data_IF_704112521620
#
_entry.id   IF_704112521620
#
_cell.length_a   1.000
_cell.length_b   1.000
_cell.length_c   1.000
_cell.angle_alpha   90.00
_cell.angle_beta   90.00
_cell.angle_gamma   90.00
#
_symmetry.space_group_name_H-M   'P 1'
#
loop_
_entity.id
_entity.type
_entity.pdbx_description
1 polymer ?
#
# COMPACT_ATOMS: atom_id res chain seq x y z
N UNK A 1 22.55 5.16 -5.09
CA UNK A 1 21.94 4.82 -4.19
C UNK A 1 23.05 4.66 -3.14
N UNK A 2 22.16 5.25 -2.21
CA UNK A 2 24.08 5.26 -0.70
C UNK A 2 23.33 4.27 0.59
N UNK A 3 23.48 2.64 0.37
CA UNK A 3 23.55 2.06 1.15
C UNK A 3 25.01 1.43 1.76
N UNK A 4 24.45 1.80 3.32
CA UNK A 4 25.81 1.27 3.92
C UNK A 4 26.56 -0.66 3.61
N UNK A 5 27.77 -0.67 3.66
CA UNK A 5 28.10 -2.00 3.62
C UNK A 5 27.16 -2.99 4.49
N UNK A 6 27.32 -2.91 5.43
CA UNK A 6 26.19 -3.46 6.64
C UNK A 6 25.04 -3.77 6.25
N UNK A 7 24.26 -2.69 5.80
CA UNK A 7 23.18 -3.34 5.12
C UNK A 7 22.81 -3.69 3.80
N UNK A 8 23.75 -3.30 2.61
CA UNK A 8 24.32 -4.31 1.84
C UNK A 8 24.11 -5.94 2.11
N UNK A 9 24.64 -6.07 2.96
CA UNK A 9 25.59 -7.94 3.81
C UNK A 9 24.26 -7.79 4.36
N UNK A 10 23.48 -7.61 5.42
CA UNK A 10 22.13 -8.10 5.72
C UNK A 10 21.32 -8.40 4.74
N UNK A 11 21.28 -7.35 4.02
CA UNK A 11 20.13 -7.77 2.42
C UNK A 11 20.91 -9.46 2.10
N UNK A 12 22.04 -9.21 1.74
CA UNK A 12 22.28 -10.36 0.63
C UNK A 12 22.79 -11.90 1.65
N UNK A 13 22.96 -11.70 3.08
CA UNK A 13 23.01 -12.76 3.75
C UNK A 13 22.09 -13.38 4.41
N UNK A 14 21.02 -13.13 4.26
CA UNK A 14 19.96 -13.65 4.50
C UNK A 14 19.19 -13.45 5.90
N UNK A 15 20.14 -11.92 6.58
CA UNK A 15 19.90 -11.62 7.87
C UNK A 15 18.46 -10.67 7.76
N UNK A 16 18.37 -9.71 9.57
CA UNK A 16 17.22 -8.66 9.22
C UNK A 16 17.56 -7.89 8.59
N UNK A 17 16.64 -7.14 7.56
CA UNK A 17 17.02 -5.77 7.08
C UNK A 17 16.84 -4.65 7.91
N UNK A 18 17.73 -3.84 7.78
CA UNK A 18 17.97 -2.43 8.70
C UNK A 18 17.02 -1.03 7.84
N UNK A 19 16.71 -0.17 8.71
CA UNK A 19 15.69 0.80 8.39
C UNK A 19 16.08 1.28 6.65
N UNK A 20 18.08 1.47 7.04
CA UNK A 20 17.92 1.96 5.56
C UNK A 20 17.67 1.42 4.62
N UNK A 21 17.84 0.17 4.36
CA UNK A 21 17.34 -0.94 3.42
C UNK A 21 15.39 -0.75 3.36
N UNK A 22 14.88 -0.52 4.12
CA UNK A 22 13.71 -0.07 4.09
C UNK A 22 13.30 1.03 3.30
N UNK A 23 13.68 2.01 4.21
CA UNK A 23 13.66 3.62 3.58
C UNK A 23 13.96 3.74 1.82
N UNK A 24 15.09 3.07 1.62
CA UNK A 24 15.91 3.37 0.07
C UNK A 24 14.44 2.36 -0.75
N UNK A 25 13.89 1.20 -0.13
CA UNK A 25 12.94 0.90 -0.97
C UNK A 25 11.71 1.53 -1.15
N UNK A 26 10.98 1.98 -0.06
CA UNK A 26 9.64 2.75 -0.08
C UNK A 26 10.31 4.19 -0.78
N UNK A 27 11.53 4.56 -0.77
CA UNK A 27 11.41 6.08 -1.60
C UNK A 27 11.95 5.51 -3.17
N UNK A 28 11.96 4.31 -3.37
CA UNK A 28 11.79 4.06 -4.72
C UNK A 28 10.49 3.70 -5.64
N UNK A 29 9.78 3.38 -4.04
CA UNK A 29 8.17 3.19 -4.63
C UNK A 29 7.15 4.96 -4.64
N UNK A 30 7.49 5.50 -3.95
CA UNK A 30 7.70 7.04 -4.01
C UNK A 30 8.02 7.72 -5.55
N UNK A 31 9.12 7.32 -5.82
CA UNK A 31 9.84 8.32 -7.02
C UNK A 31 8.78 7.37 -8.02
N UNK A 32 8.46 6.20 -8.38
CA UNK A 32 7.87 5.30 -9.27
C UNK A 32 5.97 6.18 -9.20
N UNK A 33 5.45 6.18 -8.02
CA UNK A 33 4.47 7.06 -7.82
C UNK A 33 4.58 8.16 -8.56
N UNK A 34 5.53 8.94 -8.53
CA UNK A 34 5.67 10.63 -8.80
C UNK A 34 5.91 10.43 -10.22
N UNK A 35 6.41 9.52 -10.54
CA UNK A 35 6.37 9.30 -12.64
C UNK A 35 4.97 8.97 -12.95
N UNK A 36 3.68 9.33 -11.77
CA UNK A 36 2.37 8.98 -12.57
C UNK A 36 1.65 8.01 -12.49
N UNK A 37 2.30 6.39 -11.87
CA UNK A 37 1.68 5.81 -11.62
C UNK A 37 0.55 5.54 -10.31
N UNK A 38 -0.66 5.05 -10.57
CA UNK A 38 -1.84 5.33 -9.36
C UNK A 38 -1.62 3.81 -8.78
N UNK A 39 -2.30 3.81 -7.61
CA UNK A 39 -2.39 5.17 -6.84
C UNK A 39 -1.53 5.89 -6.65
N UNK A 40 -1.40 7.09 -6.02
CA UNK A 40 -0.98 8.03 -5.94
C UNK A 40 -0.63 7.86 -4.03
N UNK A 41 0.49 7.69 -3.68
CA UNK A 41 0.96 7.19 -2.59
C UNK A 41 1.63 8.13 -1.71
N UNK A 42 1.43 8.70 -0.31
CA UNK A 42 3.11 9.16 0.16
C UNK A 42 3.49 8.11 1.01
N UNK A 43 4.63 7.38 1.03
CA UNK A 43 5.86 6.99 1.91
C UNK A 43 6.25 7.59 3.05
N UNK A 44 6.28 6.81 4.07
CA UNK A 44 6.80 7.24 5.46
C UNK A 44 8.58 6.81 6.08
N UNK A 45 9.00 7.66 6.30
CA UNK A 45 10.28 6.79 7.11
C UNK A 45 9.95 5.94 8.15
N UNK A 46 11.02 4.80 8.12
CA UNK A 46 10.91 4.41 9.57
C UNK A 46 10.85 4.60 10.67
N UNK A 47 11.41 6.22 10.50
CA UNK A 47 11.39 6.83 12.08
C UNK A 47 10.07 7.58 12.67
N UNK A 48 9.21 7.54 11.52
CA UNK A 48 7.97 8.02 11.42
C UNK A 48 7.38 8.02 12.92
N UNK A 49 7.54 6.77 13.67
CA UNK A 49 6.45 6.21 14.80
C UNK A 49 7.64 6.78 15.76
N UNK A 50 8.50 6.55 16.34
CA UNK A 50 9.47 7.16 17.13
C UNK A 50 9.39 7.92 16.66
N UNK A 51 9.27 9.11 16.21
CA UNK A 51 9.57 10.72 16.12
C UNK A 51 8.31 11.29 16.45
N UNK A 52 7.14 10.63 16.24
CA UNK A 52 5.56 11.11 16.84
C UNK A 52 6.10 10.72 18.30
N UNK A 53 6.34 9.21 18.65
CA UNK A 53 6.37 9.36 20.21
C UNK A 53 7.11 10.51 21.06
N UNK A 54 7.98 10.85 20.06
CA UNK A 54 9.03 11.61 21.19
C UNK A 54 8.90 13.22 20.94
N UNK A 55 8.31 13.75 19.61
CA UNK A 55 8.16 14.97 18.98
C UNK A 55 6.94 15.51 18.89
N UNK A 56 5.88 14.26 19.13
CA UNK A 56 4.39 14.77 18.76
C UNK A 56 3.76 15.05 17.63
N UNK A 57 3.15 15.16 17.35
CA UNK A 57 2.34 15.60 15.43
C UNK A 57 3.30 16.26 14.84
N UNK A 58 4.12 17.04 15.60
CA UNK A 58 5.17 18.20 14.60
C UNK A 58 5.49 17.31 13.61
N UNK A 59 6.32 15.91 13.99
CA UNK A 59 7.09 14.97 13.11
C UNK A 59 6.84 14.52 12.27
N UNK A 60 5.06 14.58 12.51
CA UNK A 60 4.11 13.95 11.47
C UNK A 60 4.06 15.22 10.21
N UNK A 61 4.06 16.17 10.74
CA UNK A 61 3.82 17.43 9.70
C UNK A 61 4.79 18.08 9.02
N UNK A 62 6.05 17.83 9.56
CA UNK A 62 7.18 18.32 9.26
C UNK A 62 7.37 17.19 7.90
N UNK A 63 7.06 16.17 8.05
CA UNK A 63 7.31 15.09 7.06
C UNK A 63 6.45 15.20 5.73
N UNK A 64 5.13 15.82 5.90
CA UNK A 64 4.13 16.37 5.27
C UNK A 64 4.12 17.72 4.16
N UNK A 65 5.07 18.35 4.81
CA UNK A 65 5.00 20.05 4.82
C UNK A 65 4.53 20.07 3.29
N UNK A 66 5.12 19.30 2.56
CA UNK A 66 5.35 19.69 0.90
C UNK A 66 4.18 18.80 0.47
N UNK A 67 3.98 18.34 1.24
CA UNK A 67 2.01 16.52 0.76
C UNK A 67 1.00 17.72 0.82
N UNK A 68 0.46 17.85 -1.09
CA UNK A 68 -0.87 17.41 -0.94
C UNK A 68 -1.90 16.46 -0.20
N UNK A 69 -2.20 16.25 0.87
CA UNK A 69 -3.10 15.24 1.51
C UNK A 69 -3.98 14.62 0.49
N UNK A 70 -4.89 15.69 -0.11
CA UNK A 70 -6.15 15.83 -0.80
C UNK A 70 -5.94 15.46 -1.99
N UNK A 71 -4.58 14.75 -2.59
CA UNK A 71 -3.89 14.15 -3.65
C UNK A 71 -3.64 12.75 -3.44
N UNK A 72 -3.44 12.49 -2.60
CA UNK A 72 -2.83 11.45 -1.86
C UNK A 72 -3.64 10.55 -1.66
N UNK A 73 -3.52 9.02 -2.66
CA UNK A 73 -4.66 7.94 -2.48
C UNK A 73 -4.39 7.01 -0.86
N UNK A 74 -2.85 6.74 -0.78
CA UNK A 74 -2.40 5.78 -0.10
C UNK A 74 -1.34 6.35 0.94
N UNK A 75 -1.49 6.38 2.25
CA UNK A 75 -0.05 6.47 3.32
C UNK A 75 0.21 5.14 3.48
N UNK A 76 1.59 4.99 2.89
CA UNK A 76 2.16 3.74 3.35
C UNK A 76 3.53 4.07 4.42
N UNK A 77 3.19 3.24 5.57
CA UNK A 77 4.04 3.58 6.80
C UNK A 77 4.73 2.63 7.07
N UNK A 78 5.57 2.22 7.38
CA UNK A 78 6.28 1.64 8.01
C UNK A 78 6.71 1.16 9.28
N UNK A 79 6.51 0.21 9.74
CA UNK A 79 6.52 0.12 11.35
C UNK A 79 7.37 -0.85 11.95
N UNK A 80 8.02 -0.45 13.18
CA UNK A 80 9.04 -1.51 13.73
C UNK A 80 8.87 -1.87 14.62
N UNK A 81 8.72 -2.46 15.24
CA UNK A 81 8.55 -3.29 16.80
C UNK A 81 9.73 -3.67 17.12
N UNK A 82 10.71 -2.44 17.52
CA UNK A 82 11.96 -2.79 18.38
C UNK A 82 11.73 -4.00 19.33
N UNK A 83 11.18 -3.97 20.53
CA UNK A 83 10.94 -5.37 21.46
C UNK A 83 11.10 -6.76 20.47
N UNK A 84 10.45 -6.44 19.32
CA UNK A 84 10.30 -8.35 18.75
C UNK A 84 11.43 -7.95 17.42
N UNK A 85 12.19 -6.59 17.50
CA UNK A 85 13.13 -6.99 16.42
C UNK A 85 12.44 -7.60 14.83
N UNK A 86 11.01 -6.19 14.43
CA UNK A 86 9.94 -7.36 13.38
C UNK A 86 9.50 -5.95 12.95
N UNK A 87 9.34 -5.86 11.65
CA UNK A 87 8.78 -5.46 10.26
C UNK A 87 7.49 -5.90 9.98
N UNK A 88 6.92 -4.77 10.30
CA UNK A 88 4.77 -4.57 9.29
C UNK A 88 4.82 -3.26 8.69
N UNK A 89 3.74 -3.05 7.97
CA UNK A 89 3.41 -2.27 7.24
C UNK A 89 1.89 -1.87 7.49
N UNK A 90 1.74 -0.46 8.13
CA UNK A 90 0.26 -0.08 8.30
C UNK A 90 0.34 0.92 6.74
N UNK A 91 -1.53 0.64 6.59
CA UNK A 91 -1.28 1.58 4.99
C UNK A 91 -3.20 1.93 5.71
N UNK A 92 -2.76 3.02 5.12
CA UNK A 92 -3.97 4.18 5.13
C UNK A 92 -4.07 4.25 3.98
N UNK A 93 -5.87 3.96 3.42
CA UNK A 93 -6.46 4.07 2.72
C UNK A 93 -7.06 5.05 2.71
N UNK A 94 -6.63 6.46 1.96
CA UNK A 94 -7.84 7.58 2.21
C UNK A 94 -9.28 7.47 1.42
N UNK A 95 -8.90 6.76 0.59
CA UNK A 95 -10.00 6.68 -0.97
C UNK A 95 -11.50 5.72 -0.22
N UNK A 96 -10.85 4.60 0.68
CA UNK A 96 -11.87 3.71 1.46
C UNK A 96 -12.00 4.17 2.96
N UNK A 97 -11.41 5.21 3.13
CA UNK A 97 -10.88 5.44 5.08
C UNK A 97 -10.84 4.01 5.55
N UNK A 98 -10.38 3.54 5.30
CA UNK A 98 -9.70 2.36 5.76
C UNK A 98 -8.15 2.20 6.78
N UNK A 99 -7.86 1.57 7.65
CA UNK A 99 -6.38 0.91 7.86
C UNK A 99 -6.37 -0.28 8.03
N UNK A 100 -5.31 -0.77 7.20
CA UNK A 100 -4.79 -2.08 6.48
C UNK A 100 -3.46 -2.38 7.70
N UNK A 101 -3.32 -3.25 7.90
CA UNK A 101 -2.16 -3.82 9.02
C UNK A 101 -1.50 -5.08 7.86
N UNK A 102 -0.77 -4.78 7.62
CA UNK A 102 0.01 -6.46 7.03
C UNK A 102 1.28 -6.57 7.50
N UNK A 103 1.31 -7.99 8.22
CA UNK A 103 2.06 -8.47 9.39
C UNK A 103 2.73 -9.79 8.70
N UNK A 104 3.82 -9.86 8.34
CA UNK A 104 4.13 -11.51 7.61
C UNK A 104 4.68 -12.64 8.67
N UNK A 105 4.59 -12.02 10.21
CA UNK A 105 4.91 -13.61 11.73
C UNK A 105 3.80 -13.41 12.60
N UNK A 106 3.43 -11.76 13.50
CA UNK A 106 2.69 -11.83 14.57
C UNK A 106 1.36 -11.62 14.75
N UNK A 107 0.60 -11.14 13.68
CA UNK A 107 -0.46 -10.61 13.53
C UNK A 107 -1.05 -9.63 14.91
N UNK A 108 -0.10 -8.56 15.28
CA UNK A 108 -0.02 -7.69 16.36
C UNK A 108 0.01 -6.63 15.79
N UNK A 109 -1.12 -5.75 16.09
CA UNK A 109 -1.48 -4.50 15.14
C UNK A 109 -2.45 -3.18 16.25
N UNK A 110 -2.96 -3.96 17.56
CA UNK A 110 -4.06 -3.54 18.06
C UNK A 110 -3.45 -2.01 18.52
N UNK A 111 -2.29 -2.22 18.99
CA UNK A 111 -1.12 -0.48 19.30
C UNK A 111 -1.51 0.53 17.87
N UNK A 112 -0.67 -0.51 16.80
CA UNK A 112 -0.13 0.26 15.44
C UNK A 112 -1.12 0.89 15.14
N UNK A 113 -2.39 0.58 14.78
CA UNK A 113 -3.73 0.84 14.76
C UNK A 113 -4.27 1.76 15.03
N UNK A 114 -4.39 1.92 16.93
CA UNK A 114 -4.84 3.03 17.88
C UNK A 114 -3.80 4.23 17.64
N UNK A 115 -2.16 4.06 17.41
CA UNK A 115 -1.56 5.27 17.33
C UNK A 115 -1.37 5.78 15.99
N UNK A 116 -1.70 5.39 14.54
CA UNK A 116 -2.41 5.22 13.78
C UNK A 116 -3.30 6.10 13.19
N UNK A 117 -4.59 5.86 13.87
CA UNK A 117 -6.27 6.26 14.01
C UNK A 117 -5.35 8.19 14.88
N UNK A 118 -4.73 7.97 16.37
CA UNK A 118 -4.38 9.49 16.51
C UNK A 118 -3.75 10.26 15.83
N UNK A 119 -2.88 9.25 15.02
CA UNK A 119 -2.08 10.71 13.91
C UNK A 119 -2.88 11.16 12.80
N UNK A 120 -4.21 10.05 12.04
CA UNK A 120 -5.11 10.28 10.80
C UNK A 120 -6.22 11.67 11.72
N UNK A 121 -6.25 11.00 12.89
CA UNK A 121 -7.34 11.98 13.50
C UNK A 121 -6.68 13.71 13.57
N UNK A 122 -5.35 14.00 14.01
CA UNK A 122 -4.79 14.86 13.94
C UNK A 122 -4.82 15.97 12.49
N UNK A 123 -4.66 15.11 11.08
CA UNK A 123 -3.89 15.01 9.96
C UNK A 123 -5.51 15.53 9.38
N UNK A 124 -6.81 15.17 10.09
CA UNK A 124 -8.50 15.20 9.49
C UNK A 124 -9.20 15.49 10.05
N UNK A 125 -9.29 16.15 11.11
CA UNK A 125 -10.03 17.00 12.42
C UNK A 125 -11.21 16.99 11.92
N UNK A 126 -11.90 17.19 10.88
CA UNK A 126 -13.31 16.94 10.25
C UNK A 126 -13.75 15.62 10.05
N UNK A 127 -13.01 14.08 10.18
CA UNK A 127 -12.94 12.79 10.23
C UNK A 127 -13.06 12.64 11.90
N UNK A 128 -14.25 11.36 11.52
CA UNK A 128 -13.99 10.60 12.78
C UNK A 128 -13.26 9.03 12.52
N UNK A 129 -11.84 9.12 12.70
CA UNK A 129 -11.63 7.71 12.98
C UNK A 129 -11.41 6.57 13.54
N UNK A 130 -12.58 6.67 13.95
CA UNK A 130 -13.30 5.65 15.20
C UNK A 130 -14.19 5.06 13.55
N UNK A 131 -14.72 5.42 12.65
CA UNK A 131 -15.27 4.81 12.08
C UNK A 131 -14.66 4.45 11.16
N UNK A 132 -13.59 4.69 10.64
CA UNK A 132 -12.67 4.03 9.68
C UNK A 132 -12.55 2.55 10.22
N UNK A 133 -13.11 1.29 9.63
CA UNK A 133 -12.91 -0.08 9.39
C UNK A 133 -10.97 0.11 9.41
N UNK A 134 -10.69 -1.22 10.71
CA UNK A 134 -8.98 -1.22 10.56
C UNK A 134 -9.16 -3.14 10.62
N UNK A 135 -8.22 -2.91 10.00
CA UNK A 135 -8.41 -5.09 9.95
C UNK A 135 -6.61 -5.18 9.50
N UNK A 136 -6.24 -7.03 9.81
CA UNK A 136 -4.90 -7.16 9.65
C UNK A 136 -4.88 -7.68 8.24
N UNK A 137 -4.61 -7.56 7.41
CA UNK A 137 -4.49 -8.25 6.35
C UNK A 137 -4.16 -9.46 6.19
N UNK A 138 -5.49 -10.21 5.86
CA UNK A 138 -5.50 -11.67 5.18
C UNK A 138 -3.98 -11.91 3.85
N UNK A 139 -2.78 -11.64 4.24
CA UNK A 139 -1.32 -11.73 3.63
C UNK A 139 -0.22 -13.01 3.74
N UNK A 140 0.10 -13.17 2.30
CA UNK A 140 1.18 -14.26 2.95
C UNK A 140 2.47 -14.12 4.03
N UNK A 141 2.25 -15.44 4.81
CA UNK A 141 3.36 -15.62 5.93
C UNK A 141 4.56 -16.14 5.76
N UNK A 142 5.74 -15.57 6.26
CA UNK A 142 6.81 -16.15 6.18
C UNK A 142 6.90 -17.81 6.20
N UNK A 143 7.65 -18.65 5.68
CA UNK A 143 7.64 -19.73 6.37
C UNK A 143 7.82 -20.17 7.75
N UNK A 144 7.62 -21.38 8.26
CA UNK A 144 7.81 -21.86 9.13
C UNK A 144 9.38 -21.88 9.80
N UNK A 145 9.78 -21.52 10.55
CA UNK A 145 11.64 -20.88 10.87
C UNK A 145 12.30 -20.26 10.05
N UNK A 146 11.17 -19.23 9.50
CA UNK A 146 11.87 -17.95 9.03
C UNK A 146 11.42 -16.61 9.98
N UNK A 147 12.49 -16.22 10.42
CA UNK A 147 12.85 -15.04 11.20
C UNK A 147 13.32 -13.93 10.80
N UNK A 148 13.79 -14.14 9.81
CA UNK A 148 14.76 -12.80 9.02
C UNK A 148 14.21 -11.72 8.58
N UNK A 149 13.13 -12.24 7.54
CA UNK A 149 12.58 -11.93 6.22
C UNK A 149 11.28 -10.76 5.83
N UNK A 150 10.90 -10.78 7.58
CA UNK A 150 9.87 -9.76 8.43
C UNK A 150 9.87 -8.33 6.96
N UNK A 151 10.75 -7.43 7.09
CA UNK A 151 11.40 -6.64 6.19
C UNK A 151 11.19 -6.67 4.87
N UNK A 152 11.82 -8.32 4.28
CA UNK A 152 11.64 -8.52 2.95
C UNK A 152 10.19 -8.39 2.40
N UNK A 153 8.86 -8.95 3.86
CA UNK A 153 7.67 -9.32 3.09
C UNK A 153 7.10 -7.56 3.24
N UNK A 154 7.09 -6.85 4.12
CA UNK A 154 6.93 -5.79 4.54
C UNK A 154 7.26 -4.57 3.08
N UNK A 155 8.11 -5.01 2.48
CA UNK A 155 8.72 -4.46 1.06
C UNK A 155 7.86 -4.97 0.21
N UNK A 156 7.70 -5.90 -0.07
CA UNK A 156 6.85 -6.89 -1.12
C UNK A 156 5.27 -6.19 -0.81
N UNK A 157 4.70 -6.19 0.36
CA UNK A 157 3.35 -5.96 0.52
C UNK A 157 3.44 -4.04 -0.12
N UNK A 158 4.20 -3.29 1.03
CA UNK A 158 4.29 -2.18 -0.12
C UNK A 158 4.01 -1.77 -1.15
N UNK A 159 5.06 -2.92 -2.25
CA UNK A 159 5.09 -2.73 -3.58
C UNK A 159 3.65 -3.20 -3.98
N UNK A 160 3.36 -3.76 -4.06
CA UNK A 160 2.05 -4.34 -4.56
C UNK A 160 0.72 -3.30 -4.33
N UNK A 161 1.09 -3.15 -2.60
CA UNK A 161 0.00 -2.26 -2.44
C UNK A 161 -0.43 -0.77 -3.09
N UNK A 162 0.82 -0.52 -3.69
CA UNK A 162 1.31 0.82 -4.17
C UNK A 162 0.95 0.60 -5.30
N UNK A 163 0.38 -0.24 -6.00
CA UNK A 163 0.07 -0.50 -7.22
C UNK A 163 -1.25 -0.95 -7.78
N UNK A 164 -1.80 -1.26 -6.54
CA UNK A 164 -3.45 -1.70 -5.99
C UNK A 164 -3.42 -3.31 -6.66
N UNK A 165 -2.60 -3.84 -6.81
CA UNK A 165 -2.09 -4.96 -7.04
C UNK A 165 -2.22 -6.33 -5.64
N UNK A 166 -2.87 -7.71 -6.42
CA UNK A 166 -3.00 -8.65 -5.43
C UNK A 166 -1.53 -8.97 -4.63
N UNK A 167 -1.61 -9.58 -3.44
CA UNK A 167 -0.25 -10.03 -3.37
C UNK A 167 -0.06 -11.27 -3.26
N UNK A 168 0.28 -11.29 -4.58
CA UNK A 168 0.44 -13.36 -4.77
C UNK A 168 1.73 -13.32 -4.93
N UNK A 169 2.40 -14.40 -4.16
CA UNK A 169 3.50 -14.92 -3.78
C UNK A 169 3.84 -16.64 -4.56
N UNK A 170 4.61 -17.07 -5.39
CA UNK A 170 4.73 -18.37 -5.59
C UNK A 170 5.19 -18.94 -4.68
N UNK A 171 5.65 -20.61 -4.58
CA UNK A 171 6.11 -21.11 -3.94
C UNK A 171 7.91 -20.90 -3.79
N UNK A 172 8.18 -20.62 -4.53
CA UNK A 172 9.63 -20.25 -4.95
C UNK A 172 9.71 -19.11 -4.42
N UNK A 173 8.92 -18.11 -4.64
CA UNK A 173 9.04 -16.57 -3.73
C UNK A 173 9.04 -16.88 -2.30
N UNK A 174 8.28 -17.66 -2.02
CA UNK A 174 7.61 -17.93 -0.50
C UNK A 174 9.01 -18.14 0.27
N UNK A 175 9.99 -18.72 -0.09
CA UNK A 175 11.01 -19.39 0.39
C UNK A 175 12.29 -17.86 0.94
N UNK A 176 12.06 -16.35 0.60
CA UNK A 176 12.44 -15.56 1.04
C UNK A 176 13.58 -15.00 0.13
N UNK A 177 14.61 -16.36 -0.80
CA UNK A 177 15.79 -15.94 -1.19
C UNK A 177 15.48 -15.36 -2.45
N UNK A 178 14.57 -15.75 -3.51
CA UNK A 178 14.00 -15.29 -4.27
C UNK A 178 13.69 -13.13 -4.35
N UNK A 179 12.92 -13.24 -3.34
CA UNK A 179 12.59 -11.84 -2.95
C UNK A 179 13.90 -11.07 -2.34
N UNK A 180 14.73 -11.36 -1.70
CA UNK A 180 15.90 -10.80 -1.65
C UNK A 180 16.42 -10.35 -2.75
N UNK A 181 17.00 -11.39 -3.58
CA UNK A 181 17.45 -10.86 -4.61
C UNK A 181 16.74 -10.00 -6.08
N UNK A 182 15.38 -9.88 -5.94
CA UNK A 182 14.59 -9.37 -6.81
C UNK A 182 14.97 -7.68 -5.66
N UNK A 183 14.18 -7.61 -4.28
CA UNK A 183 14.47 -6.36 -3.82
C UNK A 183 16.73 -5.52 -4.24
N UNK A 184 16.97 -6.59 -4.09
CA UNK A 184 18.83 -6.03 -4.21
C UNK A 184 18.83 -5.26 -5.76
N UNK A 185 18.43 -5.99 -6.89
CA UNK A 185 18.01 -5.66 -8.09
C UNK A 185 17.62 -4.66 -8.56
N UNK A 186 16.21 -4.90 -7.95
CA UNK A 186 15.75 -3.13 -7.81
C UNK A 186 15.98 -1.99 -7.35
N UNK A 187 17.22 -2.25 -6.17
CA UNK A 187 17.44 -1.38 -5.25
C UNK A 187 18.71 -0.78 -6.37
N UNK A 188 19.47 -1.54 -6.60
CA UNK A 188 20.67 -1.47 -7.77
C UNK A 188 20.47 -0.69 -8.93
N UNK A 189 19.48 -1.32 -9.65
CA UNK A 189 18.77 -0.39 -10.73
C UNK A 189 18.15 0.57 -10.26
N UNK A 190 17.90 1.23 -9.26
CA UNK A 190 16.80 2.38 -8.60
C UNK A 190 15.64 2.64 -9.88
N UNK A 191 14.95 1.08 -9.88
CA UNK A 191 13.51 1.01 -10.32
C UNK A 191 13.04 0.14 -9.82
N UNK A 192 12.07 0.46 -8.93
CA UNK A 192 10.49 -0.84 -8.24
C UNK A 192 10.67 -1.41 -9.50
N UNK A 193 9.92 -2.79 -9.79
CA UNK A 193 8.95 -3.26 -10.66
C UNK A 193 8.02 -4.55 -10.03
N UNK A 194 6.97 -4.80 -10.59
CA UNK A 194 6.20 -5.50 -9.91
C UNK A 194 6.96 -6.94 -9.32
N UNK A 195 6.32 -7.51 -7.77
CA UNK A 195 7.08 -8.50 -7.13
C UNK A 195 6.22 -9.36 -7.26
N UNK A 196 4.73 -9.42 -7.04
CA UNK A 196 3.89 -9.89 -6.56
C UNK A 196 3.01 -10.49 -8.13
N UNK A 197 2.79 -11.50 -8.68
CA UNK A 197 2.42 -12.02 -9.88
C UNK A 197 1.25 -11.49 -9.95
N UNK A 198 0.67 -11.10 -11.30
CA UNK A 198 -0.55 -10.66 -11.66
C UNK A 198 -1.47 -11.90 -11.61
N UNK A 199 -2.45 -11.47 -11.48
CA UNK A 199 -3.98 -12.55 -11.44
C UNK A 199 -4.09 -13.13 -12.96
N UNK A 200 -3.33 -14.22 -13.05
CA UNK A 200 -3.56 -15.52 -14.01
C UNK A 200 -5.15 -15.85 -13.27
N UNK A 201 -5.79 -16.38 -14.35
CA UNK A 201 -7.33 -16.78 -14.37
C UNK A 201 -7.83 -18.12 -13.38
N UNK A 202 -6.80 -18.56 -12.83
CA UNK A 202 -6.70 -19.50 -11.82
C UNK A 202 -7.28 -18.63 -9.99
N UNK A 203 -8.23 -19.66 -9.70
CA UNK A 203 -9.01 -19.21 -8.48
C UNK A 203 -8.06 -20.17 -7.62
N UNK A 204 -7.41 -19.61 -6.68
CA UNK A 204 -6.55 -20.19 -5.54
C UNK A 204 -7.22 -19.94 -3.53
N UNK A 205 -7.49 -20.44 -3.22
CA UNK A 205 -8.32 -20.78 -1.80
C UNK A 205 -7.28 -19.30 -1.00
N UNK A 206 -6.56 -19.02 -1.26
CA UNK A 206 -6.23 -17.99 -0.59
C UNK A 206 -6.54 -16.31 -0.93
N UNK A 207 -7.42 -16.07 -0.15
CA UNK A 207 -8.31 -14.75 -0.74
C UNK A 207 -7.78 -13.78 -0.38
N UNK A 208 -6.46 -13.08 -1.01
CA UNK A 208 -5.97 -11.66 -0.57
C UNK A 208 -6.78 -10.33 -0.36
N UNK A 209 -7.10 -9.65 0.75
CA UNK A 209 -8.08 -8.87 1.12
C UNK A 209 -7.46 -7.12 0.56
N UNK A 210 -6.47 -7.30 -0.78
CA UNK A 210 -5.98 -5.55 -0.67
C UNK A 210 -5.88 -5.56 -2.66
N UNK A 211 -7.05 -4.92 -3.20
CA UNK A 211 -7.67 -3.95 -2.59
C UNK A 211 -8.67 -4.79 -1.64
N UNK A 212 -8.86 -3.98 -0.21
CA UNK A 212 -10.08 -3.88 0.10
C UNK A 212 -11.30 -4.68 -0.52
N UNK A 213 -11.90 -5.79 -0.58
CA UNK A 213 -13.37 -6.00 -1.43
C UNK A 213 -14.02 -4.51 -0.84
N UNK A 214 -14.29 -3.86 -1.90
CA UNK A 214 -14.64 -2.55 -2.05
C UNK A 214 -15.74 -2.95 -1.32
N UNK A 215 -15.62 -1.72 0.07
CA UNK A 215 -17.03 -1.88 0.89
C UNK A 215 -18.40 -1.48 -0.17
N UNK A 216 -18.75 -2.16 -1.02
CA UNK A 216 -19.71 -2.22 -1.71
C UNK A 216 -19.68 -2.47 -3.58
N UNK A 217 -18.51 -2.07 -4.01
CA UNK A 217 -18.68 -1.68 -5.51
C UNK A 217 -18.42 -3.46 -6.29
N UNK A 218 -17.53 -4.30 -5.34
CA UNK A 218 -17.91 -5.61 -6.36
C UNK A 218 -18.62 -6.50 -5.84
N UNK A 219 -19.78 -5.99 -4.67
CA UNK A 219 -21.08 -6.46 -4.89
C UNK A 219 -22.04 -6.25 -5.56
N UNK A 220 -21.81 -4.50 -5.84
CA UNK A 220 -22.97 -3.57 -6.60
C UNK A 220 -22.37 -3.75 -7.88
N UNK A 221 -21.51 -3.79 -8.55
CA UNK A 221 -21.71 -3.97 -10.18
C UNK A 221 -22.64 -4.06 -10.92
N UNK A 222 -23.67 -4.88 -10.61
CA UNK A 222 -25.16 -5.21 -10.82
C UNK A 222 -26.03 -4.21 -10.67
N UNK A 223 -26.22 -3.08 -10.48
CA UNK A 223 -26.91 -1.89 -10.51
C UNK A 223 -26.43 -0.62 -10.55
N UNK A 224 -25.11 -0.15 -11.26
CA UNK A 224 -24.78 1.12 -11.48
C UNK A 224 -25.81 1.99 -12.22
N UNK A 225 -26.26 2.78 -12.09
CA UNK A 225 -27.18 4.06 -12.99
C UNK A 225 -26.65 4.04 -14.23
N UNK A 226 -27.61 4.09 -15.32
CA UNK A 226 -27.03 4.34 -16.56
C UNK A 226 -26.52 5.35 -17.13
N UNK A 227 -26.67 6.82 -15.89
CA UNK A 227 -26.21 8.17 -15.81
C UNK A 227 -25.01 8.16 -15.46
N UNK A 228 -24.33 7.33 -14.19
CA UNK A 228 -22.85 6.84 -13.47
C UNK A 228 -22.09 6.34 -15.18
N UNK A 229 -22.54 5.38 -15.63
CA UNK A 229 -21.92 4.34 -16.38
C UNK A 229 -21.71 5.65 -17.91
N UNK A 230 -22.54 6.23 -18.43
CA UNK A 230 -22.24 7.38 -19.37
C UNK A 230 -20.76 8.57 -18.60
N UNK A 231 -21.37 8.79 -17.55
CA UNK A 231 -20.26 10.13 -17.05
C UNK A 231 -19.10 9.36 -17.37
N UNK A 232 -18.61 7.87 -16.68
CA UNK A 232 -17.19 7.02 -16.47
C UNK A 232 -16.85 6.83 -18.40
N UNK A 233 -17.51 6.59 -19.06
CA UNK A 233 -17.02 6.89 -20.40
C UNK A 233 -16.54 7.82 -21.04
N UNK A 234 -17.25 9.14 -20.83
CA UNK A 234 -17.18 10.13 -21.04
C UNK A 234 -15.52 10.57 -20.43
N UNK A 235 -15.52 10.21 -19.01
CA UNK A 235 -14.30 10.79 -18.39
C UNK A 235 -13.06 10.05 -19.04
N UNK A 236 -13.40 8.43 -19.55
CA UNK A 236 -12.01 7.72 -20.22
C UNK A 236 -11.94 8.53 -21.09
N UNK A 237 -12.61 8.95 -22.18
CA UNK A 237 -12.51 10.06 -23.45
C UNK A 237 -11.87 11.08 -23.16
N UNK A 238 -11.41 11.57 -21.99
CA UNK A 238 -11.15 12.95 -21.58
C UNK A 238 -9.47 12.88 -20.96
N UNK A 239 -9.43 11.52 -20.12
CA UNK A 239 -8.49 11.18 -19.26
C UNK A 239 -7.84 9.98 -19.52
N UNK A 240 -7.85 9.06 -19.92
CA UNK A 240 -7.47 7.87 -20.70
C UNK A 240 -6.11 7.83 -21.38
N UNK A 241 -6.08 8.31 -22.15
CA UNK A 241 -4.48 9.01 -22.36
C UNK A 241 -3.16 10.17 -21.84
N UNK A 242 -3.86 10.65 -20.58
CA UNK A 242 -3.18 11.66 -20.18
C UNK A 242 -2.11 10.67 -19.04
N UNK A 243 -1.22 11.67 -19.07
CA UNK A 243 0.50 11.27 -18.00
C UNK A 243 0.28 10.86 -16.53
N UNK A 244 -0.60 12.07 -16.23
CA UNK A 244 -1.64 12.47 -15.02
C UNK A 244 -2.77 12.60 -15.11
N UNK A 245 -3.73 11.28 -15.15
CA UNK A 245 -5.26 11.65 -14.98
C UNK A 245 -5.86 12.20 -13.97
N UNK A 246 -6.99 12.80 -13.75
CA UNK A 246 -7.75 13.89 -12.48
C UNK A 246 -8.70 12.43 -12.39
N UNK A 247 -8.54 12.09 -10.97
CA UNK A 247 -9.64 10.69 -10.19
C UNK A 247 -10.54 11.66 -10.95
N UNK A 248 -11.98 10.29 -11.08
CA UNK A 248 -13.15 9.88 -10.94
C UNK A 248 -13.92 9.70 -10.03
N UNK A 249 -15.00 10.70 -9.35
CA UNK A 249 -15.44 10.31 -8.30
C UNK A 249 -16.70 10.02 -8.50
N UNK A 250 -17.13 8.68 -7.78
CA UNK A 250 -18.42 8.67 -7.39
C UNK A 250 -19.19 8.93 -6.22
N UNK A 251 -20.22 10.32 -6.60
CA UNK A 251 -21.05 11.08 -6.16
C UNK A 251 -21.83 10.32 -5.46
N UNK A 252 -22.89 9.15 -5.86
CA UNK A 252 -23.76 8.10 -5.43
C UNK A 252 -23.42 7.51 -4.82
N UNK A 253 -22.55 7.22 -4.22
CA UNK A 253 -22.07 6.16 -3.87
C UNK A 253 -21.69 6.51 -1.81
N UNK A 254 -22.35 5.37 -0.80
CA UNK A 254 -21.98 5.61 0.07
C UNK A 254 -20.59 5.72 0.89
N UNK A 255 -19.69 5.25 -0.02
CA UNK A 255 -18.65 5.95 0.45
C UNK A 255 -17.97 7.11 -0.85
N UNK A 256 -19.04 8.72 -0.83
CA UNK A 256 -18.99 9.79 -1.29
C UNK A 256 -17.88 10.26 -2.40
N UNK A 257 -16.00 9.53 -1.92
CA UNK A 257 -15.16 9.96 -2.12
C UNK A 257 -14.12 9.06 -2.86
N UNK A 258 -15.09 8.37 -3.16
CA UNK A 258 -13.97 6.93 -3.93
C UNK A 258 -13.29 7.68 -5.34
N UNK A 259 -12.23 7.56 -5.33
CA UNK A 259 -11.15 8.04 -6.24
C UNK A 259 -10.63 6.95 -7.85
N UNK A 260 -11.36 6.84 -8.56
CA UNK A 260 -11.56 6.05 -9.78
C UNK A 260 -10.14 6.42 -10.77
N UNK A 261 -9.57 5.82 -11.55
CA UNK A 261 -8.78 6.10 -12.28
C UNK A 261 -8.76 5.09 -13.68
N UNK A 262 -8.35 5.90 -14.69
CA UNK A 262 -8.84 4.53 -15.90
C UNK A 262 -9.27 3.45 -16.35
N UNK A 263 -7.65 3.02 -15.69
CA UNK A 263 -8.33 1.55 -15.48
C UNK A 263 -8.80 1.08 -14.47
N UNK A 264 -9.24 1.28 -13.40
CA UNK A 264 -10.42 1.23 -12.48
C UNK A 264 -11.84 1.04 -13.62
N UNK A 265 -11.75 2.37 -14.44
CA UNK A 265 -13.16 2.30 -14.69
C UNK A 265 -13.10 1.57 -16.14
N UNK A 266 -12.13 1.37 -16.34
CA UNK A 266 -12.54 0.29 -17.80
C UNK A 266 -12.57 -1.33 -17.14
N UNK A 267 -12.03 -1.46 -16.12
CA UNK A 267 -12.02 -3.02 -15.65
C UNK A 267 -13.72 -2.56 -15.28
N UNK A 268 -14.34 -1.65 -14.24
CA UNK A 268 -15.88 -2.16 -14.09
C UNK A 268 -16.86 -1.95 -15.49
N UNK A 269 -16.47 -0.84 -16.34
CA UNK A 269 -17.37 -0.83 -17.90
C UNK A 269 -17.17 -2.10 -18.40
N UNK A 270 -16.05 -2.95 -18.42
CA UNK A 270 -16.09 -4.37 -18.68
C UNK A 270 -16.88 -5.66 -17.92
N UNK A 271 -17.06 -5.47 -16.91
CA UNK A 271 -17.69 -6.14 -16.00
C UNK A 271 -19.27 -5.94 -15.94
N UNK A 272 -19.59 -4.89 -16.61
CA UNK A 272 -21.11 -4.29 -16.70
C UNK A 272 -21.65 -5.11 -18.39
N UNK A 273 -20.62 -5.10 -18.77
CA UNK A 273 -20.97 -5.69 -20.26
C UNK A 273 -20.80 -7.51 -20.56
N UNK A 274 -20.40 -8.13 -19.44
CA UNK A 274 -20.20 -9.28 -19.03
C UNK A 274 -21.70 -10.20 -18.77
#
# INVERSE_FOLDING_TARGET
>A
MDLSPDSISRLLLGQRLTGEVINAYFDLLQKRADHGEKPCIKTFDTFVWIAFKNFGFKAITDRLKNTDLSAIDLLLIPHHSIERQHWSLAVADLRSRAIIWFDSYFDDCVKGISDLRSILQQLFPKEDMTSWPAWMAASPKQPPKNYTDCGVYTCVFAEAVSRKAEIRLSPKQLRGLHLRITLKNQLFAERASSIALTPSKIRLACRTLYPPPSSSLARSVTTLRPNVLQRMRAYLNKYQDKAHPKPFFLKDHPTKRERLYPRDIIRILNSVTS
#
